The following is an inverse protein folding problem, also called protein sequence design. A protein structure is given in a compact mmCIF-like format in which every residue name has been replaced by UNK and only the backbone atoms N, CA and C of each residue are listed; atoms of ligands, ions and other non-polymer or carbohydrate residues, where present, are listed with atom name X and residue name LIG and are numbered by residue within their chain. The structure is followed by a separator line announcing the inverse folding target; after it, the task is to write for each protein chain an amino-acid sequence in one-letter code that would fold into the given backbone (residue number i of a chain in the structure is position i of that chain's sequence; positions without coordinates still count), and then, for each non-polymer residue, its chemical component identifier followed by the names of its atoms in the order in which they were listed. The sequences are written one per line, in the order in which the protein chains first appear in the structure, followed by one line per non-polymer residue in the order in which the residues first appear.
data_IF_068201160569
#
_entry.id   IF_068201160569
#
_cell.length_a   1.000
_cell.length_b   1.000
_cell.length_c   1.000
_cell.angle_alpha   90.00
_cell.angle_beta   90.00
_cell.angle_gamma   90.00
#
_symmetry.space_group_name_H-M   'P 1'
#
loop_
_entity.id
_entity.type
_entity.pdbx_description
1 polymer ?
#
# COMPACT_ATOMS: atom_id res chain seq x y z
N UNK A 1 7.16 -4.06 10.86
CA UNK A 1 8.53 -4.56 10.98
C UNK A 1 9.26 -4.04 9.63
N UNK A 2 9.79 -3.18 9.65
CA UNK A 2 10.65 -2.32 8.86
C UNK A 2 11.96 -3.63 7.90
N UNK A 3 12.31 -4.38 8.98
CA UNK A 3 13.67 -4.79 9.11
C UNK A 3 13.39 -5.90 8.09
N UNK A 4 14.75 -6.01 6.92
CA UNK A 4 14.28 -6.07 5.62
C UNK A 4 14.07 -5.99 4.48
N UNK A 5 13.13 -4.54 4.78
CA UNK A 5 12.87 -4.02 3.50
C UNK A 5 13.95 -3.22 2.68
N UNK A 6 13.18 -3.04 1.22
CA UNK A 6 14.41 -1.93 0.54
C UNK A 6 14.58 -1.06 0.56
N UNK A 7 15.29 -0.08 0.47
CA UNK A 7 15.47 1.55 0.82
C UNK A 7 14.40 1.86 -0.20
N UNK A 8 14.34 1.28 -1.80
CA UNK A 8 13.56 1.94 -2.95
C UNK A 8 11.98 1.82 -2.30
N UNK A 9 11.74 0.99 -1.70
CA UNK A 9 10.27 0.93 -1.02
C UNK A 9 10.18 1.91 -0.01
N UNK A 10 10.91 2.33 0.88
CA UNK A 10 10.90 3.25 1.80
C UNK A 10 11.13 4.77 0.92
N UNK A 11 11.10 5.27 -0.54
CA UNK A 11 10.86 6.08 -0.93
C UNK A 11 12.64 6.56 -1.39
N UNK A 12 13.46 5.82 -1.10
CA UNK A 12 15.25 5.99 -1.20
C UNK A 12 15.59 7.00 -0.29
N UNK A 13 14.89 5.92 1.16
CA UNK A 13 15.55 6.78 2.24
C UNK A 13 16.59 6.99 2.74
N UNK A 14 17.70 6.15 2.48
CA UNK A 14 19.03 6.75 2.77
C UNK A 14 19.57 8.03 1.83
N UNK A 15 19.40 8.02 0.76
CA UNK A 15 19.46 9.21 -0.13
C UNK A 15 19.17 10.47 -0.06
N UNK A 16 17.57 10.22 0.69
CA UNK A 16 17.31 11.39 0.97
C UNK A 16 16.87 12.04 1.97
N UNK A 17 17.61 10.85 3.33
CA UNK A 17 17.84 11.39 4.48
C UNK A 17 19.40 12.24 4.24
N UNK A 18 20.47 12.03 3.62
CA UNK A 18 21.46 12.64 3.27
C UNK A 18 21.45 13.34 2.39
N UNK A 19 20.68 13.42 1.33
CA UNK A 19 20.50 14.90 0.42
C UNK A 19 19.70 16.35 1.68
N UNK A 20 19.17 15.44 2.99
CA UNK A 20 18.34 16.59 4.29
C UNK A 20 17.19 17.06 3.51
N UNK A 21 16.36 16.19 2.58
CA UNK A 21 15.55 16.27 2.45
C UNK A 21 14.47 15.46 3.26
N UNK A 22 14.78 14.57 4.28
CA UNK A 22 14.21 14.09 5.29
C UNK A 22 14.87 14.64 6.67
N UNK A 23 14.29 15.54 7.44
CA UNK A 23 14.66 16.19 8.44
C UNK A 23 14.53 15.48 9.26
N UNK A 24 13.27 14.87 10.24
CA UNK A 24 13.10 13.82 10.51
C UNK A 24 12.41 13.05 10.38
N UNK A 25 13.01 11.74 10.65
CA UNK A 25 12.95 10.09 10.40
C UNK A 25 11.54 9.83 11.33
N UNK A 26 11.56 10.90 12.63
CA UNK A 26 9.86 10.34 13.10
C UNK A 26 8.66 10.77 12.57
N UNK A 27 8.86 11.88 12.08
CA UNK A 27 8.36 12.63 11.22
C UNK A 27 7.56 11.97 9.98
N UNK A 28 8.76 11.76 9.56
CA UNK A 28 8.84 10.73 8.18
C UNK A 28 7.67 9.96 8.34
N UNK A 29 7.74 8.92 9.15
CA UNK A 29 7.43 7.43 9.69
C UNK A 29 6.22 7.99 9.93
N UNK A 30 6.04 8.79 10.54
CA UNK A 30 4.39 9.00 11.28
C UNK A 30 3.70 9.40 10.08
N UNK A 31 3.99 9.33 8.67
CA UNK A 31 3.26 9.85 7.96
C UNK A 31 1.85 8.72 7.21
N UNK A 32 0.92 9.01 6.63
CA UNK A 32 -0.37 7.84 6.69
C UNK A 32 0.13 7.14 5.99
N UNK A 33 1.50 7.42 4.68
CA UNK A 33 1.20 6.24 3.64
C UNK A 33 2.12 5.46 4.23
N UNK A 34 3.16 5.48 5.45
CA UNK A 34 3.99 4.57 5.85
C UNK A 34 3.43 3.57 7.13
N UNK A 35 2.09 3.97 7.31
CA UNK A 35 1.14 2.63 8.11
C UNK A 35 1.29 1.56 7.51
N UNK A 36 1.10 0.91 6.24
CA UNK A 36 0.54 0.15 5.57
C UNK A 36 1.74 -0.70 5.50
N UNK A 37 2.96 0.31 5.45
CA UNK A 37 4.47 -0.96 5.40
C UNK A 37 4.49 -1.67 6.59
N UNK A 38 3.44 -1.28 7.60
CA UNK A 38 3.75 -1.54 9.10
C UNK A 38 3.14 -3.05 9.35
N UNK A 39 1.90 -3.05 8.72
CA UNK A 39 1.20 -4.09 8.94
C UNK A 39 1.53 -5.49 8.55
N UNK A 40 0.93 -6.29 9.14
CA UNK A 40 1.21 -7.76 8.81
C UNK A 40 1.01 -8.15 7.37
N UNK A 41 -0.30 -7.73 6.97
CA UNK A 41 -1.01 -7.97 5.74
C UNK A 41 -0.09 -7.74 4.41
N UNK A 42 0.57 -6.42 4.60
CA UNK A 42 1.80 -6.04 3.34
C UNK A 42 2.66 -6.50 2.74
N UNK A 43 2.96 -8.04 3.85
CA UNK A 43 4.02 -9.04 3.09
C UNK A 43 3.13 -9.90 2.46
N UNK A 44 2.03 -9.80 2.03
CA UNK A 44 1.25 -11.11 1.43
C UNK A 44 0.87 -10.29 0.39
N UNK A 45 0.97 -8.75 -0.01
CA UNK A 45 0.46 -7.70 -0.96
C UNK A 45 1.80 -7.72 -1.73
N UNK A 46 3.04 -7.67 -1.52
CA UNK A 46 4.44 -7.80 -1.74
C UNK A 46 4.67 -9.17 -2.22
N UNK A 47 4.00 -10.13 -1.81
CA UNK A 47 4.24 -11.81 -2.14
C UNK A 47 3.36 -11.83 -3.76
N UNK A 48 2.03 -11.52 -3.44
CA UNK A 48 1.03 -11.54 -4.42
C UNK A 48 1.35 -10.27 -6.36
N UNK A 49 1.84 -9.39 -5.67
CA UNK A 49 3.02 -8.35 -6.55
C UNK A 49 4.24 -9.23 -7.05
N UNK A 50 4.90 -10.06 -6.50
CA UNK A 50 6.06 -10.79 -6.98
C UNK A 50 5.68 -12.08 -8.02
N UNK A 51 4.41 -12.67 -7.49
CA UNK A 51 3.65 -13.49 -8.07
C UNK A 51 3.30 -13.41 -9.77
N UNK A 52 2.77 -11.53 -9.70
CA UNK A 52 2.17 -11.17 -10.47
C UNK A 52 3.91 -11.25 -11.84
N UNK A 53 4.77 -10.72 -11.13
CA UNK A 53 6.01 -10.75 -12.35
C UNK A 53 6.24 -12.30 -12.77
N UNK A 54 5.58 -13.62 -12.07
CA UNK A 54 7.02 -14.27 -12.47
C UNK A 54 5.74 -15.53 -13.36
N UNK A 55 4.61 -15.17 -12.62
CA UNK A 55 3.48 -15.77 -13.40
C UNK A 55 2.15 -15.65 -14.52
N UNK A 56 2.31 -14.67 -14.71
CA UNK A 56 1.17 -14.21 -15.37
C UNK A 56 2.17 -13.68 -16.94
N UNK A 57 1.46 -14.85 -17.47
CA UNK A 57 1.75 -14.77 -19.39
C UNK A 57 0.87 -12.83 -20.29
N UNK A 58 -0.29 -12.73 -19.43
CA UNK A 58 -0.95 -11.83 -19.64
C UNK A 58 -0.26 -10.08 -19.48
N UNK A 59 1.06 -10.51 -18.36
CA UNK A 59 1.77 -9.62 -18.16
C UNK A 59 2.78 -9.25 -19.14
N UNK A 60 2.83 -10.56 -19.80
CA UNK A 60 3.95 -10.21 -21.24
C UNK A 60 5.65 -10.51 -20.73
N UNK A 61 5.93 -10.78 -19.42
CA UNK A 61 7.08 -10.82 -18.73
C UNK A 61 7.71 -12.15 -18.78
N UNK A 62 6.42 -13.31 -18.64
CA UNK A 62 7.17 -14.86 -18.65
C UNK A 62 7.52 -15.39 -19.61
N UNK A 63 6.83 -14.54 -21.25
CA UNK A 63 7.61 -15.23 -22.63
C UNK A 63 8.53 -14.00 -23.15
N UNK A 64 8.97 -13.07 -22.46
CA UNK A 64 10.51 -12.23 -22.65
C UNK A 64 11.94 -12.94 -21.80
N UNK A 65 11.82 -13.88 -20.74
CA UNK A 65 13.02 -14.84 -20.30
C UNK A 65 12.59 -16.33 -21.05
N UNK A 66 13.07 -16.20 -21.62
CA UNK A 66 13.59 -17.73 -22.50
C UNK A 66 15.04 -17.35 -21.51
N UNK A 67 15.20 -17.46 -20.19
CA UNK A 67 15.65 -18.19 -19.52
C UNK A 67 16.10 -19.24 -18.88
N UNK A 68 16.82 -20.43 -19.63
CA UNK A 68 17.21 -21.65 -19.52
C UNK A 68 18.21 -21.28 -18.56
N UNK A 69 17.99 -20.34 -17.38
CA UNK A 69 19.36 -20.62 -16.39
C UNK A 69 18.10 -20.31 -15.08
N UNK A 70 17.75 -21.03 -14.68
CA UNK A 70 17.05 -21.02 -13.16
C UNK A 70 17.60 -20.14 -12.09
N UNK A 71 18.45 -19.10 -12.14
CA UNK A 71 19.26 -18.22 -11.43
C UNK A 71 18.41 -16.88 -11.65
N UNK A 72 17.54 -17.13 -12.14
CA UNK A 72 16.30 -15.43 -11.91
C UNK A 72 15.36 -16.04 -11.53
N UNK A 73 15.12 -16.72 -10.47
CA UNK A 73 14.23 -16.84 -9.27
C UNK A 73 14.81 -16.35 -8.28
N UNK A 74 14.41 -14.69 -8.84
CA UNK A 74 14.28 -13.78 -7.77
C UNK A 74 13.60 -14.18 -6.56
N UNK A 75 13.98 -15.36 -5.69
CA UNK A 75 13.34 -15.31 -4.59
C UNK A 75 13.85 -13.87 -3.65
N UNK A 76 12.92 -13.22 -3.01
CA UNK A 76 12.70 -12.10 -2.57
C UNK A 76 13.56 -12.02 -1.88
N UNK A 77 13.94 -13.39 -0.86
CA UNK A 77 14.64 -13.90 0.15
C UNK A 77 16.30 -14.18 -0.04
N UNK A 78 16.83 -14.32 -1.46
CA UNK A 78 18.33 -14.74 -1.82
C UNK A 78 18.70 -13.10 -2.71
N UNK A 79 18.86 -11.91 -1.76
CA UNK A 79 18.93 -10.92 -2.44
C UNK A 79 20.67 -10.38 -1.85
N UNK A 80 21.30 -11.43 -2.37
CA UNK A 80 22.93 -11.18 -1.93
C UNK A 80 23.86 -11.12 -2.98
N UNK A 81 23.44 -11.22 -4.85
CA UNK A 81 23.56 -10.73 -6.02
C UNK A 81 23.36 -9.89 -6.38
N UNK A 82 24.80 -8.95 -6.48
CA UNK A 82 23.98 -7.48 -6.80
C UNK A 82 23.80 -8.09 -8.39
N UNK A 83 22.20 -7.76 -8.84
CA UNK A 83 21.79 -7.85 -10.35
C UNK A 83 22.95 -6.72 -11.20
N UNK A 84 23.53 -7.04 -12.41
CA UNK A 84 24.41 -6.13 -13.39
C UNK A 84 23.46 -4.63 -13.91
N UNK A 85 23.84 -3.54 -13.79
CA UNK A 85 23.43 -2.29 -14.20
C UNK A 85 22.67 -2.72 -15.28
N UNK A 86 23.32 -3.38 -16.44
CA UNK A 86 22.54 -3.60 -17.91
C UNK A 86 21.05 -4.22 -17.53
N UNK A 87 21.40 -5.27 -16.61
CA UNK A 87 20.32 -6.41 -16.26
C UNK A 87 19.36 -5.43 -15.77
N UNK A 88 19.59 -4.46 -14.71
CA UNK A 88 18.40 -3.57 -13.63
C UNK A 88 17.71 -2.90 -15.03
N UNK A 89 18.44 -2.09 -15.72
CA UNK A 89 17.90 -1.09 -17.41
C UNK A 89 17.01 -1.99 -18.05
N UNK A 90 17.41 -2.96 -18.25
CA UNK A 90 16.54 -4.53 -19.25
C UNK A 90 15.55 -4.56 -18.45
N UNK A 91 15.42 -5.07 -17.51
CA UNK A 91 14.12 -5.49 -16.23
C UNK A 91 13.91 -4.04 -16.21
N UNK A 92 13.58 -2.85 -15.97
CA UNK A 92 12.69 -1.76 -16.34
C UNK A 92 12.77 -1.41 -17.51
N UNK A 93 12.79 -1.60 -18.72
CA UNK A 93 12.46 -1.50 -19.87
C UNK A 93 11.34 -2.31 -20.06
N UNK A 94 11.40 -3.77 -19.80
CA UNK A 94 10.53 -4.55 -19.41
C UNK A 94 9.07 -4.16 -18.96
N UNK A 95 9.61 -4.05 -17.87
CA UNK A 95 8.42 -3.31 -16.66
C UNK A 95 7.23 -2.25 -17.21
N UNK A 96 8.40 -1.01 -18.01
CA UNK A 96 7.43 -0.33 -18.06
C UNK A 96 6.99 -0.33 -19.32
N UNK A 97 7.30 -1.25 -20.00
CA UNK A 97 6.48 -1.67 -21.13
C UNK A 97 5.47 -2.57 -21.43
N UNK A 98 5.24 -3.10 -19.93
CA UNK A 98 4.53 -4.42 -19.53
C UNK A 98 2.75 -3.57 -19.06
N UNK A 99 1.66 -4.76 -19.20
CA UNK A 99 0.93 -4.92 -18.68
C UNK A 99 0.81 -4.66 -16.88
N UNK A 100 2.30 -4.80 -16.42
CA UNK A 100 2.50 -5.26 -14.54
C UNK A 100 2.33 -4.38 -14.05
N UNK A 101 2.56 -2.94 -14.08
CA UNK A 101 2.40 -2.02 -13.49
C UNK A 101 0.80 -1.38 -12.85
N UNK A 102 -0.23 -1.99 -14.22
CA UNK A 102 -1.42 -1.61 -14.31
C UNK A 102 -2.31 -2.98 -13.28
N UNK A 103 -1.73 -3.90 -13.62
CA UNK A 103 -1.77 -5.08 -12.28
C UNK A 103 -1.63 -5.05 -10.98
N UNK A 104 -0.02 -4.34 -10.91
CA UNK A 104 0.10 -3.89 -9.31
C UNK A 104 -0.86 -2.92 -8.68
N UNK A 105 -0.98 -1.78 -9.42
CA UNK A 105 -1.79 -0.99 -8.63
C UNK A 105 -3.60 -1.32 -8.60
N UNK A 106 -3.86 -2.30 -9.94
CA UNK A 106 -4.94 -2.48 -9.46
C UNK A 106 -5.10 -3.89 -7.93
N UNK A 107 -4.32 -4.94 -7.71
CA UNK A 107 -3.97 -5.43 -6.35
C UNK A 107 -3.79 -4.27 -5.31
N UNK A 108 -2.98 -3.47 -5.37
CA UNK A 108 -2.83 -2.51 -4.49
C UNK A 108 -3.97 -2.06 -4.41
N UNK A 109 -4.78 -1.20 -5.18
CA UNK A 109 -5.68 -0.68 -4.72
C UNK A 109 -6.96 -1.84 -3.94
N UNK A 110 -7.21 -2.94 -4.80
CA UNK A 110 -8.10 -4.24 -3.97
C UNK A 110 -7.55 -4.33 -2.47
N UNK A 111 -6.19 -4.27 -2.42
CA UNK A 111 -5.94 -4.63 -0.83
C UNK A 111 -6.22 -2.76 0.13
N UNK A 112 -6.04 -2.34 -0.55
CA UNK A 112 -6.77 -0.69 0.05
C UNK A 112 -7.87 -1.43 0.58
N UNK A 113 -8.73 -1.32 -0.60
CA UNK A 113 -10.14 -1.34 -0.53
C UNK A 113 -10.55 -2.93 0.90
N UNK A 114 -9.77 -3.55 0.53
CA UNK A 114 -9.92 -4.81 1.44
C UNK A 114 -9.81 -4.23 2.78
N UNK A 115 -9.27 -3.65 2.93
CA UNK A 115 -8.56 -3.30 4.60
C UNK A 115 -8.62 -2.00 5.21
N UNK A 116 -9.54 -1.40 4.71
CA UNK A 116 -10.60 -0.16 5.12
C UNK A 116 -10.09 0.19 6.32
N UNK A 117 -10.67 -1.03 7.64
CA UNK A 117 -10.56 -0.12 9.45
C UNK A 117 -9.68 -0.36 9.68
N UNK A 118 -8.53 -1.07 8.84
CA UNK A 118 -7.21 -1.45 9.67
C UNK A 118 -5.98 0.13 9.45
N UNK A 119 -6.37 0.77 7.93
CA UNK A 119 -5.93 1.40 7.09
C UNK A 119 -6.65 2.59 6.86
N UNK A 120 -7.44 3.26 8.14
CA UNK A 120 -8.38 4.50 7.92
C UNK A 120 -7.79 5.35 7.32
N UNK A 121 -6.27 5.61 7.24
CA UNK A 121 -5.87 6.86 6.45
C UNK A 121 -5.74 6.83 5.07
N UNK A 122 -6.54 5.73 4.21
CA UNK A 122 -6.55 5.45 3.13
C UNK A 122 -7.98 5.67 2.70
N UNK A 123 -8.88 5.72 3.79
CA UNK A 123 -10.72 6.27 3.23
C UNK A 123 -10.86 6.99 2.86
N UNK A 124 -11.32 7.12 1.09
CA UNK A 124 -11.58 7.66 0.07
C UNK A 124 -13.00 8.23 1.00
N UNK A 125 -13.14 9.91 0.38
CA UNK A 125 -14.40 10.34 1.03
C UNK A 125 -15.98 9.52 0.56
N UNK A 126 -15.70 9.24 -0.74
CA UNK A 126 -17.36 7.88 -0.54
C UNK A 126 -17.39 7.00 0.55
N UNK A 127 -16.50 6.67 1.04
CA UNK A 127 -16.71 5.56 1.80
C UNK A 127 -16.57 6.14 3.60
N UNK A 128 -16.19 7.39 3.79
CA UNK A 128 -16.51 8.54 4.81
C UNK A 128 -18.46 8.99 4.68
N UNK A 129 -18.68 9.22 3.47
CA UNK A 129 -20.03 9.28 3.65
C UNK A 129 -20.53 8.81 3.63
N UNK A 130 -20.57 7.55 2.92
CA UNK A 130 -21.18 5.74 3.57
C UNK A 130 -21.14 5.94 4.68
N UNK A 131 -20.59 5.75 5.80
CA UNK A 131 -20.36 5.03 7.13
C UNK A 131 -21.18 6.27 7.86
N UNK A 132 -20.93 7.64 7.36
CA UNK A 132 -21.92 8.33 7.76
C UNK A 132 -23.40 8.32 7.49
N UNK A 133 -23.79 8.09 5.98
CA UNK A 133 -24.80 7.49 6.18
C UNK A 133 -25.64 6.49 6.81
N UNK A 134 -24.84 5.44 7.12
CA UNK A 134 -25.37 4.47 7.72
C UNK A 134 -25.56 4.48 9.40
N UNK A 135 -24.54 5.89 9.77
CA UNK A 135 -24.54 6.23 11.37
C UNK A 135 -26.16 7.04 11.45
N UNK A 136 -26.41 7.88 10.36
CA UNK A 136 -27.40 8.82 10.31
C UNK A 136 -28.88 7.84 10.15
N UNK A 137 -28.47 6.94 9.94
CA UNK A 137 -29.91 5.60 9.56
C UNK A 137 -30.12 4.52 10.76
N UNK A 138 -28.89 4.58 11.80
CA UNK A 138 -28.89 3.94 12.94
C UNK A 138 -30.23 4.42 13.73
N UNK A 139 -30.71 3.38 14.34
CA UNK A 139 -31.60 3.90 15.54
C UNK A 139 -31.12 4.43 16.69
N UNK A 140 -29.73 3.75 17.10
CA UNK A 140 -28.90 4.25 18.74
C UNK A 140 -28.65 5.71 18.15
N UNK A 141 -28.03 6.49 16.77
CA UNK A 141 -28.15 7.45 16.45
C UNK A 141 -29.26 8.67 16.41
N UNK A 142 -30.31 7.98 16.20
CA UNK A 142 -31.63 8.72 16.54
C UNK A 142 -31.66 8.95 18.20
N UNK A 143 -31.66 7.89 18.94
CA UNK A 143 -32.04 8.06 20.37
C UNK A 143 -31.47 8.87 21.08
N UNK A 144 -29.79 9.06 20.32
CA UNK A 144 -28.61 9.81 21.11
C UNK A 144 -29.08 11.13 20.81
N UNK A 145 -29.79 12.02 19.27
CA UNK A 145 -30.04 13.14 19.37
C UNK A 145 -30.92 13.54 19.65
N UNK A 146 -32.34 12.66 20.32
CA UNK A 146 -33.41 12.85 21.23
C UNK A 146 -33.20 13.01 22.37
N UNK A 147 -31.75 12.03 23.07
CA UNK A 147 -31.37 12.77 24.38
C UNK A 147 -30.72 13.96 24.56
N UNK A 148 -30.37 13.99 23.49
CA UNK A 148 -29.12 15.31 23.58
C UNK A 148 -30.42 16.31 23.78
N UNK A 149 -31.13 16.19 22.78
CA UNK A 149 -32.33 17.41 22.72
C UNK A 149 -33.14 17.82 24.03
N UNK A 150 -33.36 16.46 24.56
CA UNK A 150 -34.04 16.54 26.21
C UNK A 150 -33.28 17.26 27.01
N UNK A 151 -31.85 17.21 27.52
CA UNK A 151 -30.67 17.40 28.19
C UNK A 151 -30.65 19.34 27.89
N UNK A 152 -30.96 20.09 26.56
CA UNK A 152 -30.81 21.23 26.53
C UNK A 152 -31.76 22.14 26.98
N UNK A 153 -32.84 21.82 26.95
CA UNK A 153 -34.27 22.62 27.08
C UNK A 153 -34.39 22.75 28.97
N UNK A 154 -33.40 23.56 29.00
CA UNK A 154 -33.10 24.37 30.32
C UNK A 154 -34.20 24.96 30.29
N UNK A 155 -35.62 24.90 30.83
CA UNK A 155 -36.86 25.70 30.67
C UNK A 155 -36.32 27.52 31.22
N UNK A 156 -36.06 28.77 31.01
CA UNK A 156 -36.07 29.68 31.43
C UNK A 156 -38.05 30.06 32.43
N UNK A 157 -37.81 29.61 33.53
CA UNK A 157 -38.73 30.55 34.67
C UNK A 157 -39.25 31.98 34.18
#
# INVERSE_FOLDING_TARGET
NLYGKHERLLNNLLERYNLGLIADLYAFFSQPWAYAVYTSCFNQLTRQCAEIFQTNEDAGLYASLNLGDDSFYISFEDRKQRVSLENQEKISKMYSNSAVPLYVENLTLKYVSEHKLQLPMYLRDDHIAAIRRSYASSPLHKELVKARQKYGQINPE
#
